data_IF_959663777780
#
_entry.id   IF_959663777780
#
_cell.length_a   1.000
_cell.length_b   1.000
_cell.length_c   1.000
_cell.angle_alpha   90.00
_cell.angle_beta   90.00
_cell.angle_gamma   90.00
#
_symmetry.space_group_name_H-M   'P 1'
#
loop_
_entity.id
_entity.type
_entity.pdbx_description
1 polymer ?
#
# COMPACT_ATOMS: atom_id res chain seq x y z
N UNK A 1 -44.39 3.54 -56.65
CA UNK A 1 -43.32 4.32 -55.65
C UNK A 1 -44.50 4.73 -54.41
N UNK A 2 -44.20 4.69 -53.29
CA UNK A 2 -44.16 5.60 -52.18
C UNK A 2 -43.65 4.58 -51.13
N UNK A 3 -42.49 4.63 -50.04
CA UNK A 3 -42.36 4.23 -48.93
C UNK A 3 -40.99 4.93 -48.45
N UNK A 4 -40.74 6.15 -47.98
CA UNK A 4 -39.11 6.48 -47.33
C UNK A 4 -40.20 7.44 -46.04
N UNK A 5 -39.48 7.15 -44.76
CA UNK A 5 -39.88 7.15 -43.28
C UNK A 5 -40.36 6.51 -42.36
N UNK A 6 -39.61 5.11 -41.69
CA UNK A 6 -39.51 5.32 -40.37
C UNK A 6 -38.16 5.46 -39.86
N UNK A 7 -37.79 7.04 -39.16
CA UNK A 7 -37.16 6.70 -38.56
C UNK A 7 -36.14 6.15 -37.80
N UNK A 8 -34.70 7.05 -38.05
CA UNK A 8 -33.87 7.10 -36.81
C UNK A 8 -34.03 6.68 -35.48
N UNK A 9 -33.53 5.67 -35.24
CA UNK A 9 -32.70 5.93 -33.98
C UNK A 9 -31.90 4.18 -33.17
N UNK A 10 -30.84 3.51 -34.60
CA UNK A 10 -30.46 2.52 -33.71
C UNK A 10 -29.44 3.15 -32.44
N UNK A 11 -30.06 2.20 -31.04
CA UNK A 11 -29.31 2.66 -30.34
C UNK A 11 -27.65 2.19 -29.89
N UNK A 12 -26.82 3.25 -30.15
CA UNK A 12 -25.72 2.79 -30.04
C UNK A 12 -25.32 2.18 -28.95
N UNK A 13 -24.79 0.93 -29.19
CA UNK A 13 -24.50 -0.02 -27.85
C UNK A 13 -23.43 0.68 -26.98
N UNK A 14 -23.98 0.81 -25.99
CA UNK A 14 -23.19 1.36 -24.76
C UNK A 14 -22.32 0.05 -24.57
N UNK A 15 -20.87 0.13 -25.58
CA UNK A 15 -19.78 -1.00 -24.27
C UNK A 15 -20.09 -0.71 -23.27
N UNK A 16 -20.12 -1.90 -22.55
CA UNK A 16 -20.02 -2.16 -21.02
C UNK A 16 -18.24 -1.35 -20.84
N UNK A 17 -18.43 -0.25 -20.03
CA UNK A 17 -17.45 0.38 -19.96
C UNK A 17 -16.58 -0.51 -18.76
N UNK A 18 -14.99 -1.13 -19.39
CA UNK A 18 -14.46 -1.63 -18.37
C UNK A 18 -14.22 -1.07 -17.09
N UNK A 19 -14.81 -1.69 -15.97
CA UNK A 19 -14.68 -1.42 -14.51
C UNK A 19 -13.57 -1.63 -14.74
N UNK A 20 -12.54 -0.45 -14.19
CA UNK A 20 -11.09 -0.09 -14.06
C UNK A 20 -11.05 -1.10 -12.76
N UNK A 21 -10.55 -2.68 -12.58
CA UNK A 21 -10.29 -3.23 -11.61
C UNK A 21 -8.93 -2.52 -11.27
N UNK A 22 -8.91 -1.76 -10.15
CA UNK A 22 -7.88 -0.79 -9.48
C UNK A 22 -7.27 -1.81 -8.70
N UNK A 23 -5.86 -2.28 -8.79
CA UNK A 23 -5.64 -3.40 -8.09
C UNK A 23 -5.18 -3.37 -6.75
N UNK A 24 -5.54 -3.74 -5.57
CA UNK A 24 -4.94 -3.21 -4.43
C UNK A 24 -3.68 -2.96 -3.96
N UNK A 25 -3.17 -1.45 -3.86
CA UNK A 25 -1.64 -1.21 -3.13
C UNK A 25 -1.05 -2.46 -2.24
N UNK A 26 -0.15 -3.45 -2.50
CA UNK A 26 0.41 -3.98 -1.18
C UNK A 26 1.84 -3.06 -1.16
N UNK A 27 2.21 -3.47 0.00
CA UNK A 27 3.66 -3.03 1.22
C UNK A 27 3.97 -3.74 1.84
N UNK A 28 5.27 -3.77 2.07
CA UNK A 28 5.54 -4.67 3.29
C UNK A 28 7.14 -3.85 3.30
N UNK A 29 7.04 -3.22 5.18
CA UNK A 29 8.04 -2.61 5.61
C UNK A 29 8.93 -4.29 6.84
N UNK A 30 9.70 -4.16 6.51
CA UNK A 30 10.87 -4.93 7.13
C UNK A 30 11.51 -3.78 7.96
N UNK A 31 12.04 -4.06 9.50
CA UNK A 31 12.67 -3.22 10.11
C UNK A 31 13.16 -3.60 11.66
N UNK A 32 14.08 -3.16 12.14
CA UNK A 32 14.97 -3.70 13.31
C UNK A 32 14.37 -2.48 14.49
N UNK A 33 14.13 -3.17 15.72
CA UNK A 33 14.43 -2.13 17.16
C UNK A 33 15.91 -2.85 17.75
N UNK A 34 16.41 -1.73 17.60
CA UNK A 34 17.82 -1.96 18.39
C UNK A 34 18.19 -1.55 19.91
N UNK A 35 18.56 -2.37 20.63
CA UNK A 35 19.02 -2.12 21.52
C UNK A 35 18.66 -0.96 22.60
N UNK A 36 19.05 0.38 22.22
CA UNK A 36 18.32 1.18 22.24
C UNK A 36 16.90 1.53 22.23
N UNK A 37 16.12 1.10 22.06
CA UNK A 37 14.83 1.35 21.49
C UNK A 37 14.78 2.33 20.06
N UNK A 38 15.41 2.25 19.14
CA UNK A 38 15.84 3.08 17.75
C UNK A 38 15.31 2.37 16.95
N UNK A 39 14.44 2.60 16.08
CA UNK A 39 14.20 1.99 14.74
C UNK A 39 15.35 2.03 13.70
N UNK A 40 15.92 0.92 13.39
CA UNK A 40 16.95 0.93 12.01
C UNK A 40 16.67 -0.15 11.10
N UNK A 41 17.49 -0.40 10.01
CA UNK A 41 17.49 -1.42 9.02
C UNK A 41 16.44 -1.23 8.29
N UNK A 42 15.55 -0.42 7.77
CA UNK A 42 14.18 -0.13 7.20
C UNK A 42 14.29 -0.63 5.74
N UNK A 43 13.32 -1.47 5.24
CA UNK A 43 13.32 -2.00 4.02
C UNK A 43 11.58 -1.83 3.45
N UNK A 44 11.53 -1.41 2.25
CA UNK A 44 10.03 -1.23 1.72
C UNK A 44 10.32 -2.12 0.61
N UNK A 45 9.21 -2.69 0.30
CA UNK A 45 8.73 -3.67 -0.72
C UNK A 45 7.36 -3.40 -1.09
N UNK A 46 7.09 -3.41 -2.52
CA UNK A 46 5.72 -3.72 -2.53
C UNK A 46 5.43 -3.67 -4.40
N UNK A 47 4.05 -3.67 -4.61
CA UNK A 47 3.50 -3.84 -5.99
C UNK A 47 3.89 -2.02 -6.60
N UNK A 48 3.70 -1.02 -6.23
CA UNK A 48 3.88 0.17 -6.19
C UNK A 48 4.55 0.89 -5.73
N UNK A 49 6.08 1.37 -6.41
CA UNK A 49 6.95 2.23 -5.97
C UNK A 49 6.50 3.43 -5.08
N UNK A 50 5.73 4.47 -5.83
CA UNK A 50 4.91 5.30 -4.80
C UNK A 50 4.23 5.69 -3.85
N UNK A 51 3.71 4.33 -3.60
CA UNK A 51 2.92 4.11 -2.40
C UNK A 51 4.43 3.32 -1.65
N UNK A 52 5.48 2.99 -1.88
CA UNK A 52 6.38 2.51 -1.38
C UNK A 52 6.82 3.39 -0.59
N UNK A 53 7.08 4.52 -1.20
CA UNK A 53 8.00 5.68 -0.92
C UNK A 53 7.05 6.51 -0.13
N UNK A 54 5.83 6.40 -0.24
CA UNK A 54 4.83 7.08 1.13
C UNK A 54 5.19 6.41 2.15
N UNK A 55 4.56 5.30 2.23
CA UNK A 55 5.24 4.39 3.58
C UNK A 55 5.80 4.47 4.23
N UNK A 56 7.69 4.17 3.34
CA UNK A 56 8.78 4.92 4.12
C UNK A 56 8.97 5.93 4.89
N UNK A 57 8.31 6.96 4.28
CA UNK A 57 8.06 8.58 4.74
C UNK A 57 6.88 8.68 6.11
N UNK A 58 6.17 8.08 5.40
CA UNK A 58 5.37 8.17 7.02
C UNK A 58 5.66 7.15 8.07
N UNK A 59 6.76 6.32 7.65
CA UNK A 59 7.03 5.11 8.75
C UNK A 59 8.06 6.04 9.30
N UNK A 60 8.58 6.57 8.80
CA UNK A 60 10.03 7.08 8.95
C UNK A 60 9.33 8.64 10.22
N UNK A 61 8.50 9.45 10.11
CA UNK A 61 7.78 10.36 10.52
C UNK A 61 6.89 10.06 11.74
N UNK A 62 6.57 8.70 12.13
CA UNK A 62 5.60 8.26 13.11
C UNK A 62 6.48 7.65 13.71
N UNK A 63 7.72 7.66 13.45
CA UNK A 63 9.10 7.21 14.37
C UNK A 63 10.24 8.04 14.77
N UNK A 64 10.01 9.26 14.52
CA UNK A 64 10.99 10.73 15.14
C UNK A 64 10.55 11.18 16.29
N UNK A 65 11.71 10.58 16.94
CA UNK A 65 12.03 10.69 18.68
C UNK A 65 11.11 9.94 19.44
N UNK A 66 10.79 8.92 18.33
CA UNK A 66 9.93 7.77 19.74
C UNK A 66 11.19 7.20 19.78
N UNK A 67 10.98 6.05 20.69
CA UNK A 67 11.76 5.04 21.66
C UNK A 67 10.93 4.00 22.62
N UNK A 68 11.43 2.97 21.02
CA UNK A 68 10.57 1.23 21.48
C UNK A 68 11.31 0.39 22.48
N UNK A 69 10.52 -0.17 23.28
CA UNK A 69 10.89 -1.20 23.67
C UNK A 69 11.79 -2.31 23.63
N UNK A 70 12.99 -2.60 23.62
CA UNK A 70 13.73 -3.40 23.13
C UNK A 70 13.30 -4.84 23.23
N UNK A 71 13.66 -6.01 23.25
CA UNK A 71 13.47 -7.37 23.29
C UNK A 71 14.41 -7.70 24.27
N UNK A 72 14.34 -8.56 25.15
CA UNK A 72 14.97 -9.14 26.25
C UNK A 72 14.60 -10.84 26.06
N UNK A 73 16.14 -11.54 26.25
CA UNK A 73 15.69 -12.94 26.00
C UNK A 73 17.20 -12.93 27.09
N UNK A 74 16.79 -13.93 28.31
CA UNK A 74 17.49 -14.35 29.09
C UNK A 74 18.01 -12.96 30.04
N UNK A 75 17.16 -12.05 30.64
CA UNK A 75 17.70 -10.84 31.04
C UNK A 75 18.68 -9.62 30.70
N UNK A 76 18.25 -10.38 28.97
CA UNK A 76 19.75 -9.23 28.36
C UNK A 76 18.29 -8.58 27.14
N UNK A 77 19.30 -7.18 27.13
CA UNK A 77 18.71 -6.47 26.27
C UNK A 77 19.02 -6.96 24.73
N UNK A 78 18.29 -7.35 23.70
CA UNK A 78 18.14 -7.55 22.43
C UNK A 78 17.94 -6.95 21.62
N UNK A 79 18.30 -6.55 19.85
CA UNK A 79 17.81 -6.21 18.82
C UNK A 79 16.75 -7.25 18.45
N UNK A 80 15.44 -6.91 17.84
CA UNK A 80 14.97 -7.80 16.96
C UNK A 80 13.91 -7.45 16.06
N UNK A 81 13.91 -7.96 14.87
CA UNK A 81 13.24 -7.88 13.47
C UNK A 81 12.11 -7.24 13.49
N UNK A 82 11.05 -6.59 13.18
CA UNK A 82 9.87 -6.75 12.71
C UNK A 82 9.32 -6.78 11.43
N UNK A 83 8.34 -7.06 10.86
CA UNK A 83 7.82 -7.03 9.69
C UNK A 83 6.39 -6.52 9.46
N UNK A 84 5.88 -5.16 8.95
CA UNK A 84 4.57 -4.83 9.27
C UNK A 84 3.91 -5.34 7.29
N UNK A 85 2.78 -5.89 7.22
CA UNK A 85 2.34 -5.70 5.74
C UNK A 85 0.71 -5.23 5.74
N UNK A 86 1.16 -4.54 4.55
CA UNK A 86 -0.15 -3.43 4.37
C UNK A 86 -0.68 -3.78 3.62
N UNK A 87 -2.30 -3.62 3.20
CA UNK A 87 -2.90 -3.34 1.93
C UNK A 87 -3.85 -2.03 1.82
N UNK A 88 -3.91 -1.32 0.60
CA UNK A 88 -5.01 -0.11 0.79
C UNK A 88 -5.72 -0.47 -0.66
N UNK A 89 -7.13 -0.41 -0.67
CA UNK A 89 -7.75 -0.65 -1.54
C UNK A 89 -8.54 0.87 -2.11
N UNK A 90 -8.96 0.83 -2.91
CA UNK A 90 -10.19 1.96 -3.32
C UNK A 90 -11.05 1.46 -4.08
N UNK A 91 -12.12 1.80 -3.40
CA UNK A 91 -13.80 1.79 -3.41
C UNK A 91 -14.49 3.04 -4.65
#
# INVERSE_FOLDING_TARGET
MKKKFLDTLSPKSKQPTKEVQTEPLRSEINYVIDESGNVTDIAVKGNNENFNNEIKAAFLRANDGVKWKPSTKNGAVISYTMRLSMTMSFQ
#
